data_IF_444417843606
#
_entry.id   IF_444417843606
#
_cell.length_a   1.000
_cell.length_b   1.000
_cell.length_c   1.000
_cell.angle_alpha   90.00
_cell.angle_beta   90.00
_cell.angle_gamma   90.00
#
_symmetry.space_group_name_H-M   'P 1'
#
loop_
_entity.id
_entity.type
_entity.pdbx_description
1 polymer ?
#
# COMPACT_ATOMS: atom_id res chain seq x y z
N UNK A 1 8.46 14.87 37.92
CA UNK A 1 8.17 15.55 36.47
C UNK A 1 9.32 15.09 35.84
N UNK A 2 9.35 13.35 35.15
CA UNK A 2 10.26 12.85 34.85
C UNK A 2 10.46 13.05 32.93
N UNK A 3 11.06 13.67 32.72
CA UNK A 3 11.33 14.32 31.54
C UNK A 3 11.88 13.14 30.84
N UNK A 4 11.16 12.46 29.88
CA UNK A 4 11.37 11.72 29.07
C UNK A 4 12.16 12.48 27.84
N UNK A 5 13.53 12.05 27.82
CA UNK A 5 14.20 12.41 25.89
C UNK A 5 14.21 11.14 25.30
N UNK A 6 13.58 11.68 24.46
CA UNK A 6 13.97 10.40 23.22
C UNK A 6 14.87 10.69 22.39
N UNK A 7 15.76 9.43 22.47
CA UNK A 7 17.44 9.24 21.87
C UNK A 7 17.05 9.69 20.64
N UNK A 8 17.32 11.12 20.27
CA UNK A 8 17.88 11.76 19.07
C UNK A 8 18.89 10.52 18.18
N UNK A 9 18.53 9.32 17.80
CA UNK A 9 18.99 8.89 16.61
C UNK A 9 19.58 9.33 15.44
N UNK A 10 20.20 10.10 15.50
CA UNK A 10 20.29 11.19 14.14
C UNK A 10 20.83 10.35 12.84
N UNK A 11 20.55 9.15 12.89
CA UNK A 11 20.74 8.38 11.75
C UNK A 11 19.09 7.92 11.15
N UNK A 12 18.43 8.41 11.40
CA UNK A 12 17.45 8.19 10.77
C UNK A 12 16.57 9.31 9.58
N UNK A 13 17.74 9.91 8.95
CA UNK A 13 17.21 9.82 7.55
C UNK A 13 17.13 8.75 6.55
N UNK A 14 16.28 8.17 6.40
CA UNK A 14 16.14 7.58 5.22
C UNK A 14 15.52 7.97 4.06
N UNK A 15 17.11 7.94 3.18
CA UNK A 15 16.87 8.38 1.63
C UNK A 15 16.88 10.17 1.82
N UNK A 16 17.82 10.57 2.36
CA UNK A 16 17.93 11.81 2.41
C UNK A 16 18.81 12.35 1.04
N UNK A 17 19.82 11.39 1.16
CA UNK A 17 20.93 12.48 0.30
C UNK A 17 20.56 11.49 -0.99
N UNK A 18 20.87 12.20 -2.11
CA UNK A 18 21.76 11.36 -3.34
C UNK A 18 22.40 9.74 -3.47
N UNK A 19 23.50 9.77 -2.71
CA UNK A 19 24.13 8.73 -2.80
C UNK A 19 23.05 7.60 -1.94
N UNK A 20 22.56 7.93 -1.22
CA UNK A 20 20.91 7.10 -0.53
C UNK A 20 20.78 6.19 -1.23
N UNK A 21 19.58 7.49 -1.66
CA UNK A 21 18.27 6.98 -2.75
C UNK A 21 18.75 6.09 -4.54
N UNK A 22 20.06 6.56 -4.88
CA UNK A 22 20.44 6.61 -6.57
C UNK A 22 20.84 5.04 -6.16
N UNK A 23 21.23 4.14 -5.67
CA UNK A 23 20.79 3.02 -5.71
C UNK A 23 19.86 1.82 -6.08
N UNK A 24 18.79 2.59 -5.28
CA UNK A 24 17.13 2.43 -5.23
C UNK A 24 16.77 2.48 -6.37
N UNK A 25 16.84 3.60 -6.42
CA UNK A 25 16.31 4.18 -7.93
C UNK A 25 16.91 3.57 -9.36
N UNK A 26 18.26 3.33 -9.56
CA UNK A 26 18.95 2.20 -10.60
C UNK A 26 18.13 0.50 -10.67
N UNK A 27 17.92 0.28 -9.33
CA UNK A 27 16.75 -1.46 -8.91
C UNK A 27 15.72 -0.98 -9.64
N UNK A 28 14.81 -0.21 -9.60
CA UNK A 28 13.37 0.07 -9.90
C UNK A 28 13.92 0.30 -11.67
N UNK A 29 14.98 1.41 -11.96
CA UNK A 29 14.60 1.24 -13.26
C UNK A 29 14.90 0.28 -14.14
N UNK A 30 16.15 -0.84 -13.93
CA UNK A 30 16.61 -1.88 -13.80
C UNK A 30 15.17 -3.13 -14.05
N UNK A 31 14.15 -2.92 -13.03
CA UNK A 31 12.66 -4.00 -13.06
C UNK A 31 11.70 -2.92 -14.11
N UNK A 32 11.67 -1.85 -13.74
CA UNK A 32 10.64 -1.29 -15.21
C UNK A 32 10.82 -1.11 -16.49
N UNK A 33 12.54 -1.28 -16.76
CA UNK A 33 12.71 -1.30 -18.25
C UNK A 33 12.45 -2.71 -18.60
N UNK A 34 12.98 -4.00 -17.82
CA UNK A 34 12.72 -5.60 -18.19
C UNK A 34 10.83 -5.67 -18.27
N UNK A 35 10.06 -4.57 -17.57
CA UNK A 35 9.06 -4.47 -18.07
C UNK A 35 8.37 -3.59 -19.47
N UNK A 36 9.29 -2.84 -19.65
CA UNK A 36 8.65 -1.99 -20.54
C UNK A 36 7.90 -0.76 -20.03
N UNK A 37 7.87 -0.65 -18.88
CA UNK A 37 7.09 0.18 -17.93
C UNK A 37 8.17 1.73 -17.70
N UNK A 38 9.67 1.56 -17.79
CA UNK A 38 10.43 3.07 -17.58
C UNK A 38 9.94 4.24 -18.22
N UNK A 39 9.99 3.77 -18.91
CA UNK A 39 9.64 5.58 -20.05
C UNK A 39 8.22 5.85 -19.82
N UNK A 40 7.20 5.40 -18.88
CA UNK A 40 5.93 5.66 -17.95
C UNK A 40 5.88 6.17 -17.33
N UNK A 41 7.13 6.02 -16.16
CA UNK A 41 7.33 6.12 -15.05
C UNK A 41 8.54 6.84 -14.33
N UNK A 42 9.32 6.94 -15.32
CA UNK A 42 10.77 7.57 -15.62
C UNK A 42 10.44 9.21 -14.79
N UNK A 43 11.52 9.41 -14.07
CA UNK A 43 11.11 10.88 -13.09
C UNK A 43 11.76 11.97 -13.91
N UNK A 44 12.75 12.08 -14.89
CA UNK A 44 13.20 12.83 -15.52
C UNK A 44 12.46 12.86 -16.66
N UNK A 45 11.87 12.51 -17.19
CA UNK A 45 11.25 12.03 -18.30
C UNK A 45 9.14 11.75 -18.46
N UNK A 46 8.69 12.37 -17.58
CA UNK A 46 7.58 12.11 -17.02
C UNK A 46 6.54 12.35 -18.35
N UNK A 47 6.20 10.88 -18.22
CA UNK A 47 4.97 10.56 -19.36
C UNK A 47 3.71 11.36 -19.10
N UNK A 48 3.05 11.68 -20.01
CA UNK A 48 1.28 12.19 -19.51
C UNK A 48 1.11 11.09 -18.89
N UNK A 49 0.10 11.99 -17.20
CA UNK A 49 -0.33 11.27 -16.25
C UNK A 49 -0.70 10.19 -16.66
N UNK A 50 -0.16 8.96 -15.96
CA UNK A 50 -0.79 7.50 -15.84
C UNK A 50 -2.80 7.75 -15.65
N UNK A 51 -3.25 7.34 -16.40
CA UNK A 51 -5.15 7.22 -16.05
C UNK A 51 -5.24 6.14 -14.84
N UNK A 52 -6.05 6.72 -13.91
CA UNK A 52 -5.93 5.92 -12.73
C UNK A 52 -7.43 4.58 -13.01
N UNK A 53 -6.55 3.41 -11.99
CA UNK A 53 -6.61 2.37 -13.07
C UNK A 53 -8.25 1.99 -12.70
N UNK A 54 -9.09 1.43 -13.27
CA UNK A 54 -10.28 1.55 -13.05
C UNK A 54 -10.42 0.36 -12.12
N UNK A 55 -10.93 0.96 -10.98
CA UNK A 55 -11.65 0.08 -9.81
C UNK A 55 -12.40 -0.92 -9.97
N UNK A 56 -11.97 -2.38 -9.43
CA UNK A 56 -12.57 -3.48 -9.49
C UNK A 56 -13.89 -3.76 -9.44
N UNK A 57 -14.94 -4.13 -10.37
CA UNK A 57 -16.30 -4.26 -9.88
C UNK A 57 -16.48 -4.84 -8.90
N UNK A 58 -17.37 -4.24 -8.00
CA UNK A 58 -17.94 -4.85 -6.73
C UNK A 58 -18.37 -5.93 -6.75
N UNK A 59 -18.34 -7.04 -6.42
CA UNK A 59 -19.07 -8.58 -6.30
C UNK A 59 -20.73 -7.84 -6.57
N UNK A 60 -21.66 -9.06 -7.18
CA UNK A 60 -23.49 -8.58 -6.71
C UNK A 60 -23.44 -9.33 -5.70
N UNK A 61 -24.32 -8.97 -4.98
CA UNK A 61 -24.89 -9.32 -3.68
C UNK A 61 -25.67 -10.74 -3.80
N UNK A 62 -26.20 -11.06 -4.73
CA UNK A 62 -26.72 -11.97 -5.35
C UNK A 62 -25.54 -12.92 -5.96
N UNK A 63 -24.21 -12.80 -6.11
CA UNK A 63 -23.37 -13.87 -6.67
C UNK A 63 -23.02 -14.55 -5.01
N UNK A 64 -23.02 -14.04 -4.29
CA UNK A 64 -23.07 -14.85 -3.13
C UNK A 64 -23.91 -16.08 -2.62
N UNK A 65 -23.35 -16.64 -2.95
CA UNK A 65 -23.69 -18.25 -2.34
C UNK A 65 -23.42 -18.17 -0.72
N UNK A 66 -25.28 -18.21 0.11
CA UNK A 66 -24.68 -18.71 1.09
C UNK A 66 -24.39 -19.70 1.50
N UNK A 67 -23.69 -19.93 2.02
CA UNK A 67 -22.94 -21.45 1.76
C UNK A 67 -24.30 -21.93 3.17
N UNK A 68 -24.52 -23.21 2.79
CA UNK A 68 -25.48 -24.08 3.68
C UNK A 68 -24.97 -24.54 4.62
N UNK A 69 -25.35 -23.91 6.43
CA UNK A 69 -24.22 -24.51 7.23
C UNK A 69 -23.37 -23.31 7.94
N UNK A 70 -23.06 -22.02 7.31
CA UNK A 70 -22.73 -21.30 8.18
C UNK A 70 -24.06 -20.40 8.92
N UNK A 71 -24.82 -21.11 10.35
CA UNK A 71 -25.28 -20.39 10.97
C UNK A 71 -24.78 -18.86 11.56
N UNK A 72 -25.81 -17.87 11.42
CA UNK A 72 -25.13 -16.67 11.99
C UNK A 72 -24.86 -16.57 13.27
N UNK A 73 -23.87 -16.22 13.97
CA UNK A 73 -24.00 -16.24 15.15
C UNK A 73 -24.97 -15.68 15.79
N UNK A 74 -25.93 -16.10 16.54
CA UNK A 74 -27.18 -15.98 17.52
C UNK A 74 -26.94 -14.87 18.46
N UNK A 75 -26.50 -13.49 18.53
CA UNK A 75 -26.41 -12.42 19.70
C UNK A 75 -27.19 -12.95 20.83
N UNK A 76 -26.59 -13.85 21.35
CA UNK A 76 -27.40 -14.09 23.15
C UNK A 76 -27.41 -12.70 23.64
N UNK A 77 -28.24 -11.81 22.95
CA UNK A 77 -28.81 -10.67 24.10
C UNK A 77 -29.14 -11.22 25.68
N UNK A 78 -28.64 -11.52 26.31
CA UNK A 78 -28.83 -11.70 27.57
C UNK A 78 -29.52 -10.44 27.86
N UNK A 79 -30.81 -10.30 27.56
CA UNK A 79 -31.72 -9.27 28.70
C UNK A 79 -30.98 -9.42 30.59
N UNK A 80 -30.31 -9.03 31.07
CA UNK A 80 -30.18 -9.13 32.43
C UNK A 80 -31.68 -8.45 32.73
N UNK A 81 -31.66 -8.96 33.66
CA UNK A 81 -32.90 -8.74 34.69
C UNK A 81 -33.33 -7.08 35.23
#
# INVERSE_FOLDING_TARGET
>A
MSTYTFPTNEKLGFLRDEEDWRPWLNMIQGRASSLEIWDKINPDHPSTFMEKPTDPQKPDPKDYEAKAGIEEPTLICRRAD
#
